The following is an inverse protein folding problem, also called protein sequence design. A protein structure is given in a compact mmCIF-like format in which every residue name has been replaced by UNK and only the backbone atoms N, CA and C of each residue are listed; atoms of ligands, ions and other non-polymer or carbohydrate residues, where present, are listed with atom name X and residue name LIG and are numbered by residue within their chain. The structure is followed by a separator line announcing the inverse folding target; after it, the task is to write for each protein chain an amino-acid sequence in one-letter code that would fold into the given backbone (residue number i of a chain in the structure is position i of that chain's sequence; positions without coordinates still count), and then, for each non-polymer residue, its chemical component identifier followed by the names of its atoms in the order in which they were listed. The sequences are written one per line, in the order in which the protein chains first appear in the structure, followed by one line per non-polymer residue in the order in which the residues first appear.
data_IF_254804897313
#
_entry.id   IF_254804897313
#
_cell.length_a   1.000
_cell.length_b   1.000
_cell.length_c   1.000
_cell.angle_alpha   90.00
_cell.angle_beta   90.00
_cell.angle_gamma   90.00
#
_symmetry.space_group_name_H-M   'P 1'
#
loop_
_entity.id
_entity.type
_entity.pdbx_description
1 polymer ?
#
# COMPACT_ATOMS: atom_id res chain seq x y z
N UNK A 1 -1.85 -2.02 -20.96
CA UNK A 1 -1.15 -1.56 -19.92
C UNK A 1 -0.42 -3.00 -19.46
N UNK A 2 0.81 -3.30 -19.24
CA UNK A 2 1.61 -4.40 -19.13
C UNK A 2 1.10 -5.25 -17.75
N UNK A 3 1.10 -6.45 -17.30
CA UNK A 3 1.28 -6.70 -15.54
C UNK A 3 2.66 -6.28 -14.98
N UNK A 4 3.96 -6.22 -15.59
CA UNK A 4 5.18 -5.62 -15.03
C UNK A 4 4.96 -4.02 -15.34
N UNK A 5 4.30 -3.38 -15.63
CA UNK A 5 4.35 -1.92 -15.72
C UNK A 5 2.92 -1.76 -14.65
N UNK A 6 2.18 -2.32 -14.03
CA UNK A 6 1.07 -2.14 -13.14
C UNK A 6 1.67 -3.08 -11.98
N UNK A 7 2.86 -3.77 -11.32
CA UNK A 7 3.44 -3.92 -10.22
C UNK A 7 4.32 -3.46 -10.24
N UNK A 8 5.41 -3.14 -10.76
CA UNK A 8 6.74 -3.21 -10.70
C UNK A 8 7.81 -1.48 -11.62
N UNK A 9 6.30 -0.84 -11.85
CA UNK A 9 6.48 0.72 -12.18
C UNK A 9 5.40 1.89 -11.25
N UNK A 10 5.74 2.73 -10.87
CA UNK A 10 5.71 3.80 -9.95
C UNK A 10 5.29 4.72 -10.93
N UNK A 11 5.56 4.89 -12.55
CA UNK A 11 5.36 5.72 -13.57
C UNK A 11 3.94 5.51 -13.53
N UNK A 12 3.04 6.88 -13.96
CA UNK A 12 1.61 6.69 -14.60
C UNK A 12 0.41 6.53 -13.43
N UNK A 13 -0.37 6.61 -14.27
CA UNK A 13 -2.00 6.68 -13.15
C UNK A 13 -2.74 5.05 -13.41
N UNK A 14 -3.57 4.93 -11.79
CA UNK A 14 -4.34 3.68 -11.75
C UNK A 14 -5.80 3.92 -11.98
N UNK A 15 -6.92 3.23 -11.98
CA UNK A 15 -8.06 3.12 -11.69
C UNK A 15 -8.18 3.04 -10.53
N UNK A 16 -9.74 3.44 -9.92
CA UNK A 16 -9.81 2.75 -8.42
C UNK A 16 -10.14 1.36 -8.56
N UNK A 17 -10.82 1.09 -9.47
CA UNK A 17 -11.58 -0.62 -9.59
C UNK A 17 -10.14 -1.11 -9.92
N UNK A 18 -9.17 -1.18 -10.58
CA UNK A 18 -7.52 -2.07 -10.48
C UNK A 18 -6.76 -1.59 -9.39
N UNK A 19 -6.80 -0.48 -8.77
CA UNK A 19 -6.28 -0.60 -7.35
C UNK A 19 -6.79 -1.29 -6.92
N UNK A 20 -7.79 -1.67 -6.56
CA UNK A 20 -8.85 -2.40 -5.59
C UNK A 20 -8.16 -3.90 -5.72
N UNK A 21 -8.14 -3.99 -7.12
CA UNK A 21 -8.25 -5.39 -7.59
C UNK A 21 -6.88 -6.10 -7.44
N UNK A 22 -5.99 -5.17 -8.18
CA UNK A 22 -4.62 -5.33 -7.49
C UNK A 22 -3.92 -5.35 -6.17
N UNK A 23 -4.92 -4.91 -5.33
CA UNK A 23 -4.16 -4.63 -3.72
C UNK A 23 -5.09 -5.56 -3.09
N UNK A 24 -5.84 -6.19 -3.35
CA UNK A 24 -6.39 -7.30 -3.03
C UNK A 24 -5.59 -8.68 -3.63
N UNK A 25 -5.01 -8.95 -4.77
CA UNK A 25 -4.40 -9.79 -5.22
C UNK A 25 -3.03 -10.43 -4.66
N UNK A 26 -2.26 -8.93 -4.25
CA UNK A 26 -1.55 -8.85 -3.89
C UNK A 26 -1.67 -9.52 -1.85
N UNK A 27 -2.45 -9.12 -1.30
CA UNK A 27 -3.25 -9.85 0.04
C UNK A 27 -3.57 -10.90 -0.08
N UNK A 28 -3.81 -11.38 -0.63
CA UNK A 28 -4.63 -13.08 -1.00
C UNK A 28 -3.19 -13.56 -1.39
N UNK A 29 -2.23 -13.03 -2.17
CA UNK A 29 -0.46 -13.61 -2.29
C UNK A 29 -0.16 -13.88 -0.69
N UNK A 30 -0.06 -12.74 -0.67
CA UNK A 30 0.71 -12.53 1.02
C UNK A 30 -0.09 -13.46 2.02
N UNK A 31 -0.85 -13.53 2.17
CA UNK A 31 -1.45 -14.64 3.09
C UNK A 31 -1.18 -15.98 2.97
N UNK A 32 -1.63 -16.19 1.49
CA UNK A 32 -0.56 -17.84 0.86
C UNK A 32 0.69 -18.00 1.29
N UNK A 33 1.41 -16.82 1.06
CA UNK A 33 3.33 -17.08 1.44
C UNK A 33 3.32 -17.19 3.27
N UNK A 34 2.75 -16.31 3.76
CA UNK A 34 2.48 -16.10 5.37
C UNK A 34 2.41 -18.18 5.90
N UNK A 35 1.70 -18.79 5.31
CA UNK A 35 1.46 -20.01 5.84
C UNK A 35 2.79 -21.30 4.99
N UNK A 36 3.79 -20.20 4.98
CA UNK A 36 5.03 -21.39 4.21
C UNK A 36 6.57 -20.58 5.78
N UNK A 37 6.23 -19.96 6.90
CA UNK A 37 6.98 -19.37 7.60
C UNK A 37 7.49 -18.50 7.80
N UNK A 38 8.83 -18.73 7.73
CA UNK A 38 10.16 -17.52 7.55
C UNK A 38 10.20 -17.12 6.52
N UNK A 39 10.29 -18.04 5.13
CA UNK A 39 10.60 -18.08 4.02
C UNK A 39 9.17 -16.92 2.92
N UNK A 40 8.01 -17.55 3.86
CA UNK A 40 7.13 -16.32 3.74
C UNK A 40 6.75 -15.39 3.79
N UNK A 41 7.17 -14.94 4.65
CA UNK A 41 7.62 -13.80 5.50
C UNK A 41 8.55 -12.99 4.86
N UNK A 42 9.42 -13.25 4.42
CA UNK A 42 10.94 -12.83 3.43
C UNK A 42 9.96 -12.37 2.22
N UNK A 43 9.42 -13.06 1.64
CA UNK A 43 8.53 -13.09 0.43
C UNK A 43 7.49 -12.14 0.72
N UNK A 44 6.58 -11.88 1.76
CA UNK A 44 5.89 -10.99 1.50
C UNK A 44 6.29 -9.35 2.08
N UNK A 45 7.46 -9.27 2.69
CA UNK A 45 8.74 -8.32 3.05
C UNK A 45 8.78 -7.44 1.21
N UNK A 46 8.90 -8.24 0.49
CA UNK A 46 9.19 -8.21 -1.25
C UNK A 46 7.84 -7.68 -1.88
N UNK A 47 6.96 -8.19 -1.08
CA UNK A 47 5.19 -7.12 -1.46
C UNK A 47 5.42 -6.11 -1.27
N UNK A 48 6.21 -5.47 -0.30
CA UNK A 48 5.79 -4.09 -0.15
C UNK A 48 6.18 -2.99 -1.10
N UNK A 49 7.29 -3.82 -2.15
CA UNK A 49 7.82 -2.62 -3.28
C UNK A 49 6.51 -2.41 -4.58
N UNK A 50 5.53 -3.54 -5.04
CA UNK A 50 4.47 -3.61 -5.67
C UNK A 50 3.38 -2.73 -5.29
N UNK A 51 3.65 -2.82 -3.64
CA UNK A 51 2.25 -2.10 -2.73
C UNK A 51 2.74 -0.89 -3.19
N UNK A 52 3.66 -0.22 -3.11
CA UNK A 52 4.31 1.07 -3.04
C UNK A 52 4.15 2.03 -4.28
N UNK A 53 4.41 0.66 -5.19
CA UNK A 53 4.44 0.93 -7.01
C UNK A 53 2.65 1.65 -7.11
N UNK A 54 1.53 0.18 -6.97
CA UNK A 54 0.62 0.62 -7.01
C UNK A 54 -0.23 1.95 -6.40
N UNK A 55 0.07 2.01 -4.91
CA UNK A 55 -0.11 3.72 -4.40
C UNK A 55 0.02 4.81 -4.46
N UNK A 56 1.61 4.94 -4.98
CA UNK A 56 1.73 5.99 -5.97
C UNK A 56 1.41 6.24 -7.11
N UNK A 57 1.01 5.18 -8.11
CA UNK A 57 0.04 5.69 -9.06
C UNK A 57 -1.12 5.83 -8.80
N UNK A 58 -1.68 5.32 -7.59
CA UNK A 58 -3.07 6.24 -7.18
C UNK A 58 -3.23 7.39 -7.19
N UNK A 59 -1.94 7.51 -6.20
CA UNK A 59 -1.60 9.19 -5.85
C UNK A 59 -1.74 9.82 -7.01
N UNK A 60 -1.06 9.99 -8.08
CA UNK A 60 -0.55 10.55 -9.43
C UNK A 60 -1.86 10.48 -10.24
N UNK A 61 -3.22 9.66 -9.80
CA UNK A 61 -4.45 9.45 -10.69
C UNK A 61 -5.10 10.34 -9.72
N UNK A 62 -4.83 11.03 -8.28
CA UNK A 62 -5.04 12.06 -7.83
C UNK A 62 -4.70 13.12 -7.87
N UNK A 63 -3.84 13.23 -9.04
CA UNK A 63 -2.50 14.60 -8.94
C UNK A 63 -1.92 14.96 -8.01
N UNK A 64 -1.20 13.93 -7.32
CA UNK A 64 -0.83 13.98 -5.50
C UNK A 64 0.64 13.14 -5.90
N UNK A 65 1.85 13.97 -5.59
CA UNK A 65 3.38 13.50 -5.39
C UNK A 65 2.87 11.86 -4.80
N UNK A 66 4.01 10.86 -5.61
CA UNK A 66 4.10 9.64 -4.85
C UNK A 66 5.20 9.84 -3.52
N UNK A 67 5.00 10.37 -3.59
CA UNK A 67 5.85 10.06 -1.74
C UNK A 67 5.35 10.54 -0.38
N UNK A 68 3.68 10.71 -1.27
CA UNK A 68 2.61 10.48 -0.15
C UNK A 68 2.52 8.86 0.41
N UNK A 69 2.89 8.27 -0.78
CA UNK A 69 2.94 6.79 -0.58
C UNK A 69 3.69 6.80 1.07
N UNK A 70 5.03 7.16 0.94
CA UNK A 70 5.96 7.14 1.99
C UNK A 70 5.66 7.24 3.51
N UNK A 71 4.42 8.33 3.40
CA UNK A 71 3.76 8.90 4.80
C UNK A 71 3.34 7.59 5.15
N UNK A 72 2.34 6.97 4.30
CA UNK A 72 1.45 5.85 4.77
C UNK A 72 2.45 4.89 5.33
N UNK A 73 3.32 4.48 4.35
CA UNK A 73 3.74 3.07 5.04
C UNK A 73 4.87 3.28 5.55
N UNK A 74 5.23 4.52 5.67
CA UNK A 74 6.42 5.49 7.34
C UNK A 74 5.64 4.86 8.87
N UNK A 75 4.05 5.61 8.64
CA UNK A 75 2.86 5.56 9.93
C UNK A 75 3.29 3.80 9.60
N UNK A 76 2.69 3.12 9.21
CA UNK A 76 2.50 1.64 9.32
C UNK A 76 3.46 0.49 9.84
N UNK A 77 5.13 1.25 9.24
CA UNK A 77 5.96 0.62 9.76
C UNK A 77 6.53 0.88 11.03
N UNK A 78 6.20 2.31 11.85
CA UNK A 78 6.33 2.94 12.87
C UNK A 78 5.40 2.36 13.62
N UNK A 79 4.25 2.23 13.66
CA UNK A 79 2.96 1.50 14.03
C UNK A 79 3.43 0.15 14.64
N UNK A 80 4.12 -0.84 13.50
CA UNK A 80 4.10 -2.13 13.50
C UNK A 80 5.50 -2.15 14.15
N UNK A 81 6.34 -1.61 14.05
CA UNK A 81 7.53 -1.84 14.56
C UNK A 81 7.67 -1.37 16.10
N UNK A 82 6.68 -0.55 16.84
CA UNK A 82 6.57 -0.05 17.77
C UNK A 82 5.79 -1.42 18.59
N UNK A 83 4.31 -1.68 17.78
CA UNK A 83 3.53 -2.94 18.27
C UNK A 83 4.39 -4.88 18.98
N UNK A 84 5.43 -4.45 17.84
CA UNK A 84 6.26 -5.92 17.72
C UNK A 84 7.20 -5.78 19.28
N UNK A 85 7.86 -4.60 19.27
CA UNK A 85 8.61 -4.50 20.97
C UNK A 85 7.53 -3.91 22.34
N UNK A 86 6.34 -3.77 22.21
CA UNK A 86 5.86 -3.91 23.36
C UNK A 86 5.85 -5.37 24.28
N UNK A 87 5.56 -6.46 23.33
CA UNK A 87 5.28 -7.50 24.76
C UNK A 87 6.80 -7.89 24.71
N UNK A 88 7.47 -7.82 24.26
CA UNK A 88 9.38 -7.68 25.04
C UNK A 88 9.52 -6.81 25.88
N UNK A 89 8.82 -5.65 25.71
CA UNK A 89 9.39 -4.51 26.89
C UNK A 89 8.52 -4.53 28.67
N UNK A 90 7.33 -5.31 28.09
CA UNK A 90 6.57 -5.75 28.77
C UNK A 90 6.99 -6.57 29.76
N UNK A 91 7.40 -7.73 29.16
CA UNK A 91 8.01 -8.63 30.12
C UNK A 91 9.26 -8.32 30.52
N UNK A 92 9.96 -7.43 30.10
CA UNK A 92 11.09 -6.77 30.71
C UNK A 92 10.86 -5.96 31.79
N UNK A 93 9.60 -5.91 32.43
CA UNK A 93 9.24 -5.04 33.20
C UNK A 93 9.31 -3.26 33.30
N UNK A 94 8.65 -3.00 31.55
CA UNK A 94 9.04 -1.55 31.62
C UNK A 94 7.56 -1.19 32.26
N UNK A 95 7.71 0.08 32.81
CA UNK A 95 6.68 0.83 33.34
C UNK A 95 5.18 1.27 32.66
N UNK A 96 4.71 1.48 33.41
CA UNK A 96 2.82 1.49 32.55
C UNK A 96 2.59 2.92 32.14
N UNK A 97 3.90 3.98 31.96
CA UNK A 97 3.44 5.08 31.33
C UNK A 97 4.30 4.83 30.18
N UNK A 98 5.07 3.76 29.49
CA UNK A 98 6.16 3.76 28.40
C UNK A 98 5.36 2.71 27.71
N UNK A 99 4.68 1.65 28.55
CA UNK A 99 3.62 0.62 27.72
C UNK A 99 2.05 1.44 26.88
N UNK A 100 1.73 2.22 28.23
CA UNK A 100 1.08 3.36 27.37
C UNK A 100 1.28 4.00 26.15
N UNK A 101 2.03 4.66 26.35
CA UNK A 101 2.42 5.88 25.41
C UNK A 101 3.06 4.65 23.92
N UNK A 102 3.59 3.65 24.40
CA UNK A 102 3.73 2.79 22.96
C UNK A 102 3.01 2.77 22.41
N UNK A 103 1.44 1.92 23.37
CA UNK A 103 0.28 1.22 22.35
C UNK A 103 -0.25 2.44 21.78
N UNK A 104 -0.62 3.75 22.53
CA UNK A 104 -0.86 5.11 21.94
C UNK A 104 -0.64 5.45 20.48
N UNK A 105 0.59 5.25 20.54
CA UNK A 105 1.82 5.57 18.97
C UNK A 105 1.29 4.45 18.02
N UNK A 106 0.83 3.41 18.66
CA UNK A 106 0.51 2.18 17.67
C UNK A 106 -1.02 2.53 16.93
N UNK A 107 -1.49 2.66 18.36
CA UNK A 107 -3.13 3.55 17.49
C UNK A 107 -3.32 4.24 16.75
N UNK A 108 -2.58 5.65 17.15
CA UNK A 108 -2.39 6.98 16.44
C UNK A 108 -1.76 6.68 14.79
N UNK A 109 -0.41 6.00 14.54
CA UNK A 109 -0.01 5.40 13.62
C UNK A 109 -1.08 4.77 12.77
N UNK A 110 -1.64 3.43 13.12
CA UNK A 110 -2.11 2.77 12.22
C UNK A 110 -3.95 3.49 12.01
N UNK A 111 -4.46 4.24 12.50
CA UNK A 111 -5.65 4.90 12.63
C UNK A 111 -5.26 5.78 11.22
N UNK A 112 -4.18 6.34 11.09
CA UNK A 112 -3.91 7.37 10.44
C UNK A 112 -3.32 6.45 9.07
N UNK A 113 -2.64 5.47 8.75
CA UNK A 113 -2.27 4.83 7.87
C UNK A 113 -3.70 4.67 7.20
N UNK A 114 -4.38 3.52 7.81
CA UNK A 114 -6.09 3.61 7.44
C UNK A 114 -6.94 4.46 6.96
N UNK A 115 -7.00 5.50 7.60
CA UNK A 115 -7.43 6.40 6.95
C UNK A 115 -7.20 6.94 5.78
N UNK A 116 -5.46 7.33 5.65
CA UNK A 116 -5.47 7.83 4.29
C UNK A 116 -5.23 6.80 3.50
N UNK A 117 -4.87 5.26 3.87
CA UNK A 117 -4.87 4.39 2.96
C UNK A 117 -6.45 4.19 2.27
N UNK A 118 -7.39 4.41 2.87
CA UNK A 118 -8.81 4.44 2.33
C UNK A 118 -9.42 5.61 1.25
N UNK A 119 -8.70 6.92 1.81
CA UNK A 119 -8.90 8.01 1.26
C UNK A 119 -8.32 7.96 0.08
N UNK A 120 -7.00 7.55 -0.21
CA UNK A 120 -6.35 7.57 -1.11
C UNK A 120 -7.63 6.27 -2.60
N UNK A 121 -7.65 5.25 -1.50
CA UNK A 121 -8.01 4.14 -2.89
C UNK A 121 -9.60 4.67 -3.06
N UNK A 122 -10.65 5.49 -2.30
CA UNK A 122 -11.80 5.31 -1.92
C UNK A 122 -12.22 6.52 -3.13
N UNK A 123 -10.99 7.81 -2.81
CA UNK A 123 -11.23 8.74 -3.57
C UNK A 123 -11.52 8.90 -5.23
N UNK A 124 -12.01 9.56 -6.14
CA UNK A 124 -11.96 9.95 -6.89
C UNK A 124 -11.19 10.64 -7.79
N UNK A 125 -10.44 9.78 -9.23
CA UNK A 125 -9.64 10.21 -10.08
C UNK A 125 -9.68 11.20 -10.81
N UNK A 126 -8.69 11.87 -11.04
CA UNK A 126 -8.86 13.38 -11.95
C UNK A 126 -9.47 12.88 -13.45
N UNK A 127 -10.25 13.17 -14.08
CA UNK A 127 -10.81 12.54 -15.27
C UNK A 127 -9.95 13.50 -16.56
N UNK A 128 -9.11 14.44 -15.96
CA UNK A 128 -8.53 14.86 -17.27
C UNK A 128 -6.52 14.35 -17.55
N UNK A 129 -5.86 14.93 -18.44
CA UNK A 129 -5.10 14.60 -18.29
C UNK A 129 -3.99 15.83 -17.36
N UNK A 130 -2.88 14.96 -16.04
CA UNK A 130 -2.41 15.59 -15.40
C UNK A 130 -0.76 15.53 -15.63
N UNK A 131 -0.27 16.03 -14.67
CA UNK A 131 1.51 16.41 -14.80
C UNK A 131 1.95 14.42 -14.37
N UNK A 132 1.29 13.61 -14.34
CA UNK A 132 1.90 12.06 -14.60
C UNK A 132 0.98 11.33 -15.78
N UNK A 133 0.13 11.66 -16.56
CA UNK A 133 -0.11 11.48 -17.81
C UNK A 133 -1.66 11.45 -18.30
N UNK A 134 -1.87 11.03 -18.86
CA UNK A 134 -3.39 10.94 -19.55
C UNK A 134 -4.35 10.14 -18.30
N UNK A 135 -5.77 9.99 -18.70
CA UNK A 135 -6.55 9.58 -17.34
C UNK A 135 -6.24 7.98 -17.67
N UNK A 136 -6.44 6.83 -16.77
CA UNK A 136 -5.83 5.43 -17.06
C UNK A 136 -7.38 4.87 -17.64
N UNK A 137 -6.64 3.90 -18.75
CA UNK A 137 -7.65 2.91 -19.21
C UNK A 137 -7.98 1.93 -18.45
N UNK A 138 -8.92 1.19 -18.31
CA UNK A 138 -8.86 -0.07 -17.61
C UNK A 138 -7.87 -0.88 -17.97
N UNK A 139 -7.09 -1.36 -16.77
CA UNK A 139 -6.35 -2.85 -17.05
C UNK A 139 -6.75 -3.75 -16.66
N UNK A 140 -8.20 -4.03 -16.47
CA UNK A 140 -8.30 -5.46 -15.82
C UNK A 140 -9.37 -5.66 -17.09
N UNK A 141 -10.02 -4.94 -17.66
CA UNK A 141 -11.55 -4.94 -18.82
C UNK A 141 -11.13 -5.10 -20.07
N UNK A 142 -10.07 -4.65 -20.49
CA UNK A 142 -9.18 -4.76 -21.88
C UNK A 142 -8.17 -5.91 -21.55
N UNK A 143 -8.54 -7.10 -22.06
CA UNK A 143 -7.43 -8.23 -22.40
C UNK A 143 -6.79 -7.46 -24.22
N UNK A 144 -5.04 -8.24 -24.20
CA UNK A 144 -4.69 -8.09 -25.49
C UNK A 144 -5.45 -7.87 -26.49
N UNK A 145 -6.58 -7.62 -26.52
CA UNK A 145 -7.05 -7.80 -27.89
C UNK A 145 -7.42 -5.79 -28.46
N UNK A 146 -6.54 -5.52 -27.46
CA UNK A 146 -7.33 -3.72 -28.16
C UNK A 146 -5.96 -3.43 -29.08
N UNK A 147 -4.92 -4.08 -29.33
CA UNK A 147 -3.49 -3.66 -29.86
C UNK A 147 -3.81 -3.58 -31.93
N UNK A 148 -5.13 -3.99 -32.38
CA UNK A 148 -5.31 -4.18 -33.51
C UNK A 148 -6.47 -3.25 -33.94
N UNK A 149 -5.93 -1.47 -34.30
CA UNK A 149 -6.18 -0.82 -35.29
C UNK A 149 -5.14 0.11 -35.13
#
# INVERSE_FOLDING_TARGET
MTWKNIFFSAKGRIRRSDFWVAWLLIWVLSAVLSLFGVIGDLAVILLAYPQACLFSKRLHDLGRSGWFAALVFGLALVGGVTAGFLEPLRQAGAGGPVLLAGSATVVVCMIAAVVLFFRTGLARGQGEANAYGPPPAAAFRNGPAGEAA
#
